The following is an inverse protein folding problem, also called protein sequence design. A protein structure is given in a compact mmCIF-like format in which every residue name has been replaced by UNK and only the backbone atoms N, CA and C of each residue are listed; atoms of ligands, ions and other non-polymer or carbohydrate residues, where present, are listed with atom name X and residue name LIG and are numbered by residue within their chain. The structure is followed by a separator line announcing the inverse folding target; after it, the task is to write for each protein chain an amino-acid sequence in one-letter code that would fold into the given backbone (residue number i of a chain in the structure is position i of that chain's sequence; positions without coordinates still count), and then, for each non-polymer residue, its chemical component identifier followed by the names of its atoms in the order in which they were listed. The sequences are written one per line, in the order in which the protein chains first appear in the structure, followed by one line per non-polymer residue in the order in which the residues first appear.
data_IF_028577220118
#
_entry.id   IF_028577220118
#
_cell.length_a   1.000
_cell.length_b   1.000
_cell.length_c   1.000
_cell.angle_alpha   90.00
_cell.angle_beta   90.00
_cell.angle_gamma   90.00
#
_symmetry.space_group_name_H-M   'P 1'
#
loop_
_entity.id
_entity.type
_entity.pdbx_description
1 polymer ?
#
# COMPACT_ATOMS: atom_id res chain seq x y z
N UNK A 1 15.25 10.07 -49.00
CA UNK A 1 15.96 11.14 -47.77
C UNK A 1 14.89 10.04 -46.53
N UNK A 2 15.10 9.87 -45.47
CA UNK A 2 14.04 8.90 -44.45
C UNK A 2 13.97 9.60 -43.64
N UNK A 3 13.50 9.71 -42.65
CA UNK A 3 13.06 10.46 -41.57
C UNK A 3 13.81 9.59 -40.50
N UNK A 4 14.67 10.38 -39.73
CA UNK A 4 14.83 9.63 -38.56
C UNK A 4 13.90 9.58 -37.12
N UNK A 5 13.74 8.50 -36.88
CA UNK A 5 12.81 8.33 -35.39
C UNK A 5 13.70 8.64 -34.32
N UNK A 6 13.40 9.75 -33.54
CA UNK A 6 14.06 9.93 -32.60
C UNK A 6 13.39 8.77 -31.30
N UNK A 7 13.78 7.73 -31.26
CA UNK A 7 13.81 7.08 -30.24
C UNK A 7 14.41 7.29 -28.79
N UNK A 8 13.33 8.30 -28.27
CA UNK A 8 13.06 8.76 -26.91
C UNK A 8 13.64 7.88 -25.65
N UNK A 9 14.82 7.11 -25.59
CA UNK A 9 15.24 6.45 -24.29
C UNK A 9 14.55 7.37 -23.11
N UNK A 10 13.51 6.66 -22.55
CA UNK A 10 13.15 7.35 -21.40
C UNK A 10 14.44 6.63 -20.23
N UNK A 11 15.28 7.81 -19.60
CA UNK A 11 15.69 7.45 -18.85
C UNK A 11 15.34 7.02 -17.42
N UNK A 12 15.89 5.52 -17.15
CA UNK A 12 15.06 4.90 -15.95
C UNK A 12 15.60 5.42 -15.15
N UNK A 13 14.82 6.51 -13.91
CA UNK A 13 14.96 7.09 -12.88
C UNK A 13 15.08 5.91 -11.92
N UNK A 14 16.17 5.61 -11.04
CA UNK A 14 16.28 4.60 -10.53
C UNK A 14 14.99 4.24 -9.37
N UNK A 15 14.72 3.09 -9.31
CA UNK A 15 12.84 3.03 -8.49
C UNK A 15 13.60 3.72 -7.41
N UNK A 16 13.45 4.86 -6.68
CA UNK A 16 13.06 5.91 -5.82
C UNK A 16 12.23 4.59 -4.26
N UNK A 17 12.69 4.60 -3.34
CA UNK A 17 12.15 3.64 -2.42
C UNK A 17 10.81 4.68 -1.89
N UNK A 18 9.93 4.46 -2.18
CA UNK A 18 9.02 5.04 -0.98
C UNK A 18 8.20 4.62 -0.40
N UNK A 19 8.03 5.37 0.60
CA UNK A 19 7.01 4.83 2.03
C UNK A 19 5.95 5.61 2.55
N UNK A 20 4.89 5.25 2.37
CA UNK A 20 3.55 5.94 2.92
C UNK A 20 3.18 5.70 3.95
N UNK A 21 3.23 6.47 5.06
CA UNK A 21 2.52 6.20 6.07
C UNK A 21 1.28 6.98 6.54
N UNK A 22 -0.40 6.23 6.57
CA UNK A 22 -1.31 6.93 6.63
C UNK A 22 -2.21 6.17 8.09
N UNK A 23 -2.77 7.47 8.47
CA UNK A 23 -4.04 6.97 9.67
C UNK A 23 -5.13 7.22 9.19
N UNK A 24 -5.76 5.67 8.86
CA UNK A 24 -6.81 5.10 7.96
C UNK A 24 -8.56 5.02 8.04
N UNK A 25 -8.36 6.42 9.67
CA UNK A 25 -10.06 6.03 10.54
C UNK A 25 -10.85 5.38 10.07
N UNK A 26 -10.30 4.12 10.47
CA UNK A 26 -11.18 2.87 9.85
C UNK A 26 -11.44 1.87 8.32
N UNK A 27 -10.99 0.92 8.69
CA UNK A 27 -11.05 0.04 7.32
C UNK A 27 -11.76 -1.44 7.74
N UNK A 28 -13.29 -1.38 7.95
CA UNK A 28 -13.60 -2.55 8.20
C UNK A 28 -14.39 -2.67 6.81
N UNK A 29 -14.87 -1.42 6.53
CA UNK A 29 -15.65 -1.32 4.93
C UNK A 29 -14.55 -1.99 3.75
N UNK A 30 -15.30 -3.34 3.08
CA UNK A 30 -14.85 -3.95 1.75
C UNK A 30 -14.32 -2.35 1.11
N UNK A 31 -15.13 -1.61 0.74
CA UNK A 31 -15.27 -0.56 -0.24
C UNK A 31 -13.59 0.10 0.20
N UNK A 32 -13.92 0.75 1.43
CA UNK A 32 -12.77 1.36 2.09
C UNK A 32 -11.38 0.72 1.40
N UNK A 33 -11.10 -0.42 1.97
CA UNK A 33 -10.03 -0.95 1.54
C UNK A 33 -9.24 -1.48 0.06
N UNK A 34 -10.62 -1.15 -0.59
CA UNK A 34 -10.37 -1.38 -2.34
C UNK A 34 -9.49 0.07 -2.55
N UNK A 35 -10.16 1.14 -2.00
CA UNK A 35 -10.13 2.61 -2.49
C UNK A 35 -8.52 2.84 -2.03
N UNK A 36 -8.45 2.40 -0.64
CA UNK A 36 -7.27 2.65 0.00
C UNK A 36 -5.82 1.38 -0.60
N UNK A 37 -5.95 0.71 -1.36
CA UNK A 37 -5.03 -0.12 -2.06
C UNK A 37 -4.78 0.52 -3.48
N UNK A 38 -6.07 0.91 -4.58
CA UNK A 38 -5.76 1.87 -5.34
C UNK A 38 -4.76 3.27 -5.16
N UNK A 39 -5.45 3.79 -3.94
CA UNK A 39 -4.88 5.30 -3.91
C UNK A 39 -3.26 4.50 -3.52
N UNK A 40 -2.88 3.91 -2.69
CA UNK A 40 -1.79 3.69 -2.48
C UNK A 40 -0.77 3.27 -3.84
N UNK A 41 -1.41 2.80 -4.61
CA UNK A 41 -0.85 2.64 -6.02
C UNK A 41 -0.83 3.05 -6.72
N UNK A 42 -1.56 4.32 -7.22
CA UNK A 42 -1.50 5.55 -7.80
C UNK A 42 -0.23 6.57 -7.04
N UNK A 43 0.00 6.76 -6.00
CA UNK A 43 1.04 7.43 -5.55
C UNK A 43 2.19 6.84 -5.17
N UNK A 44 2.25 5.24 -6.07
CA UNK A 44 3.60 4.45 -6.61
C UNK A 44 4.14 4.22 -4.85
N UNK A 45 3.38 3.93 -3.70
CA UNK A 45 4.01 3.44 -2.48
C UNK A 45 4.48 1.74 -2.40
N UNK A 46 6.22 2.27 -2.64
CA UNK A 46 6.40 0.64 -2.17
C UNK A 46 6.18 -0.17 -0.52
N UNK A 47 5.98 1.35 0.41
CA UNK A 47 6.26 0.39 1.46
C UNK A 47 4.95 1.17 1.77
N UNK A 48 4.01 0.36 2.78
CA UNK A 48 2.34 1.48 3.07
C UNK A 48 2.33 1.07 4.87
N UNK A 49 2.56 1.92 5.46
CA UNK A 49 2.14 1.80 7.38
C UNK A 49 0.64 2.56 7.15
N UNK A 50 0.24 1.44 7.81
CA UNK A 50 -1.38 1.94 7.98
C UNK A 50 -1.63 1.95 9.83
N UNK A 51 -2.61 2.55 10.25
CA UNK A 51 -2.74 3.03 11.90
C UNK A 51 -4.08 3.53 11.80
N UNK A 52 -4.70 2.95 12.83
CA UNK A 52 -6.02 3.60 13.11
C UNK A 52 -6.93 2.16 12.43
N UNK A 53 -6.57 1.35 12.10
CA UNK A 53 -7.62 0.73 10.80
C UNK A 53 -9.01 -0.35 11.47
N UNK A 54 -9.12 -0.19 13.27
CA UNK A 54 -10.23 0.06 13.61
C UNK A 54 -10.70 -1.76 13.61
N UNK A 55 -9.74 -2.58 13.11
CA UNK A 55 -10.20 -3.79 12.25
C UNK A 55 -10.49 -4.33 14.20
N UNK A 56 -11.47 -5.23 13.89
CA UNK A 56 -12.44 -5.79 14.91
C UNK A 56 -10.94 -7.12 15.57
N UNK A 57 -11.17 -7.08 16.87
CA UNK A 57 -10.30 -7.94 17.57
C UNK A 57 -10.37 -9.68 17.39
N UNK A 58 -9.08 -10.33 16.62
CA UNK A 58 -8.95 -11.61 16.14
C UNK A 58 -9.37 -11.20 14.34
N UNK A 59 -9.78 -10.28 13.81
CA UNK A 59 -10.11 -10.29 12.49
C UNK A 59 -8.95 -9.69 12.04
N UNK A 60 -8.97 -10.59 11.03
CA UNK A 60 -7.38 -10.34 9.69
C UNK A 60 -7.95 -9.75 8.44
N UNK A 61 -9.08 -8.96 8.32
CA UNK A 61 -9.16 -8.29 6.69
C UNK A 61 -8.25 -8.56 5.81
N UNK A 62 -8.41 -9.01 4.81
CA UNK A 62 -7.70 -8.94 3.46
C UNK A 62 -7.30 -7.64 3.01
N UNK A 63 -5.81 -7.11 2.95
CA UNK A 63 -5.81 -5.88 3.14
C UNK A 63 -4.23 -6.07 2.09
N UNK A 64 -4.62 -7.10 0.89
CA UNK A 64 -3.21 -7.27 -0.15
C UNK A 64 -4.09 -7.37 -1.52
N UNK A 65 -3.37 -6.93 -2.79
CA UNK A 65 -3.48 -7.06 -4.02
C UNK A 65 -2.11 -7.45 -4.93
N UNK A 66 -2.48 -7.32 -5.90
CA UNK A 66 -0.89 -7.70 -6.90
C UNK A 66 0.20 -6.83 -6.75
N UNK A 67 -0.40 -5.92 -6.71
CA UNK A 67 0.68 -4.66 -6.14
C UNK A 67 1.03 -4.51 -4.31
N UNK A 68 0.52 -5.10 -3.49
CA UNK A 68 0.92 -5.22 -2.14
C UNK A 68 0.51 -6.91 -2.00
N UNK A 69 1.55 -7.72 -2.14
CA UNK A 69 1.13 -8.88 -1.85
C UNK A 69 1.15 -9.54 -0.47
N UNK A 70 2.07 -8.76 0.11
CA UNK A 70 2.34 -9.15 1.53
C UNK A 70 1.97 -8.05 2.40
N UNK A 71 1.01 -8.52 3.19
CA UNK A 71 0.97 -7.75 4.61
C UNK A 71 0.79 -8.30 5.50
N UNK A 72 1.21 -7.30 6.55
CA UNK A 72 1.95 -7.67 8.24
C UNK A 72 0.83 -6.76 9.08
N UNK A 73 0.44 -7.31 10.15
CA UNK A 73 -0.72 -6.95 11.03
C UNK A 73 -0.05 -6.80 12.58
N UNK A 74 -0.22 -5.76 12.91
CA UNK A 74 -0.41 -5.68 14.81
C UNK A 74 -1.01 -6.13 15.17
N UNK A 75 -1.94 -6.95 16.24
CA UNK A 75 -2.58 -7.48 16.78
C UNK A 75 -2.14 -7.42 18.16
N UNK A 76 -2.76 -7.05 19.38
CA UNK A 76 -2.83 -6.89 20.33
C UNK A 76 -3.16 -8.35 21.03
N UNK A 77 -2.20 -9.10 21.14
CA UNK A 77 -2.31 -10.30 21.92
C UNK A 77 -2.10 -10.00 23.78
N UNK A 78 -3.73 -10.03 24.21
CA UNK A 78 -4.01 -9.44 25.70
C UNK A 78 -3.02 -11.07 26.29
N UNK A 79 -1.84 -10.93 26.64
CA UNK A 79 -1.11 -11.50 28.10
C UNK A 79 0.48 -10.70 27.76
N UNK A 80 1.17 -9.30 27.01
CA UNK A 80 2.24 -8.97 27.75
C UNK A 80 1.70 -7.57 28.04
N UNK A 81 1.35 -7.60 29.51
CA UNK A 81 1.57 -6.33 30.15
C UNK A 81 2.41 -5.58 29.90
N UNK A 82 2.07 -4.11 29.92
CA UNK A 82 2.59 -2.75 29.31
C UNK A 82 3.66 -2.58 30.56
#
# INVERSE_FOLDING_TARGET
MRPHSHTGTKALVPDCLSVLSINARGLNKPEKRSGALRDFHAQRASIVLIQETHFKDGSRPKLTNHHYPTGYYSDYHAGRSR
#
